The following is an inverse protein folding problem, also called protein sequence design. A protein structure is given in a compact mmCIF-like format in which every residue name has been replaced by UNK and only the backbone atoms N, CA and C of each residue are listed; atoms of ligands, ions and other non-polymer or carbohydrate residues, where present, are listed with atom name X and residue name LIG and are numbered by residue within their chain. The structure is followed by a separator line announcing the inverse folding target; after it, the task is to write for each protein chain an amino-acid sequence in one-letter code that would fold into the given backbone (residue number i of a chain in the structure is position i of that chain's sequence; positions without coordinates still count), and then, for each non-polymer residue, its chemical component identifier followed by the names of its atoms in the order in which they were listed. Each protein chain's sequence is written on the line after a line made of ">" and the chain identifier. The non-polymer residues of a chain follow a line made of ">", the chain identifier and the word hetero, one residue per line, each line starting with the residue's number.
data_IF_739443998579
#
_entry.id   IF_739443998579
#
_cell.length_a   1.000
_cell.length_b   1.000
_cell.length_c   1.000
_cell.angle_alpha   90.00
_cell.angle_beta   90.00
_cell.angle_gamma   90.00
#
_symmetry.space_group_name_H-M   'P 1'
#
loop_
_entity.id
_entity.type
_entity.pdbx_description
1 polymer ?
#
# COMPACT_ATOMS: atom_id res chain seq x y z
N UNK A 1 0.54 -6.14 -10.93
CA UNK A 1 0.66 -6.55 -9.28
C UNK A 1 -0.32 -6.06 -8.08
N UNK A 2 -0.67 -4.56 -8.69
CA UNK A 2 -1.20 -3.86 -7.99
C UNK A 2 -2.62 -4.07 -7.72
N UNK A 3 -3.49 -4.67 -8.95
CA UNK A 3 -5.06 -5.65 -8.02
C UNK A 3 -4.87 -5.83 -7.21
N UNK A 4 -3.86 -7.03 -6.94
CA UNK A 4 -4.05 -8.26 -5.89
C UNK A 4 -3.86 -7.83 -4.52
N UNK A 5 -3.41 -6.25 -4.02
CA UNK A 5 -3.50 -5.58 -3.10
C UNK A 5 -4.87 -4.50 -3.00
N UNK A 6 -5.23 -4.01 -4.12
CA UNK A 6 -6.94 -3.87 -4.41
C UNK A 6 -7.93 -4.85 -3.71
N UNK A 7 -8.04 -6.03 -4.63
CA UNK A 7 -8.99 -7.17 -4.24
C UNK A 7 -8.83 -7.51 -2.92
N UNK A 8 -7.65 -7.59 -2.13
CA UNK A 8 -7.70 -7.42 -1.33
C UNK A 8 -8.74 -6.97 -0.02
N UNK A 9 -7.93 -5.64 -0.09
CA UNK A 9 -8.81 -4.61 1.01
C UNK A 9 -10.46 -4.41 0.60
N UNK A 10 -10.45 -4.75 -0.68
CA UNK A 10 -11.96 -4.64 -0.96
C UNK A 10 -12.51 -5.59 -0.58
N UNK A 11 -11.86 -6.93 -0.43
CA UNK A 11 -12.38 -8.09 0.10
C UNK A 11 -13.02 -8.20 1.16
N UNK A 12 -11.81 -7.47 2.11
CA UNK A 12 -12.22 -7.19 3.47
C UNK A 12 -13.21 -5.83 3.61
N UNK A 13 -13.84 -5.45 2.55
CA UNK A 13 -14.96 -4.78 3.38
C UNK A 13 -14.13 -3.07 2.92
N UNK A 14 -12.82 -2.83 3.11
CA UNK A 14 -11.91 -1.00 2.97
C UNK A 14 -12.13 -1.24 1.64
N UNK A 15 -12.18 0.60 1.60
CA UNK A 15 -12.32 1.19 0.73
C UNK A 15 -10.62 2.27 0.01
N UNK A 16 -9.94 1.16 0.07
CA UNK A 16 -8.47 1.96 -0.20
C UNK A 16 -8.24 3.24 -1.17
N UNK A 17 -8.03 4.15 -0.99
CA UNK A 17 -7.32 5.40 -1.80
C UNK A 17 -5.97 4.93 -2.80
N UNK A 18 -5.93 5.24 -4.26
CA UNK A 18 -4.85 4.08 -5.14
C UNK A 18 -4.54 5.21 -5.75
N UNK A 19 -3.09 5.31 -5.71
CA UNK A 19 -2.15 6.73 -6.72
C UNK A 19 -1.55 5.95 -7.66
N UNK A 20 -2.02 5.41 -8.92
CA UNK A 20 -1.40 5.28 -9.94
C UNK A 20 -0.22 5.80 -10.28
N UNK A 21 1.03 5.82 -10.23
CA UNK A 21 1.95 6.85 -10.26
C UNK A 21 3.02 6.90 -11.79
N UNK A 22 1.95 5.92 -12.78
CA UNK A 22 2.14 6.08 -13.65
C UNK A 22 1.35 6.59 -14.80
N UNK A 23 0.43 6.90 -14.25
CA UNK A 23 -0.88 7.99 -15.05
C UNK A 23 -0.35 9.25 -14.23
N UNK A 24 0.19 9.65 -13.29
CA UNK A 24 0.58 11.21 -12.93
C UNK A 24 0.56 11.98 -14.35
N UNK A 25 -0.23 12.65 -14.40
CA UNK A 25 0.21 14.11 -15.60
C UNK A 25 1.40 14.60 -15.27
N UNK A 26 2.61 14.65 -14.80
CA UNK A 26 3.97 14.76 -14.60
C UNK A 26 4.59 13.05 -14.38
N UNK A 27 5.52 12.71 -15.74
CA UNK A 27 5.97 11.87 -15.83
C UNK A 27 7.67 12.29 -14.29
N UNK A 28 7.96 13.09 -14.56
CA UNK A 28 8.81 13.41 -13.52
C UNK A 28 8.37 13.42 -12.01
N UNK A 29 7.49 13.64 -11.86
CA UNK A 29 7.07 14.04 -10.17
C UNK A 29 6.73 12.63 -10.00
N UNK A 30 6.01 11.21 -10.62
CA UNK A 30 5.99 9.94 -10.54
C UNK A 30 7.11 9.18 -10.56
N UNK A 31 8.02 9.17 -11.03
CA UNK A 31 9.30 9.24 -11.17
C UNK A 31 9.98 9.09 -9.80
N UNK A 32 9.72 10.50 -9.35
CA UNK A 32 10.38 10.89 -8.10
C UNK A 32 9.87 10.44 -6.76
N UNK A 33 7.99 10.60 -6.80
CA UNK A 33 7.85 9.56 -5.74
C UNK A 33 8.21 8.19 -5.86
N UNK A 34 8.43 7.39 -6.93
CA UNK A 34 8.46 5.74 -6.96
C UNK A 34 9.96 5.97 -5.62
N UNK A 35 11.07 6.86 -6.65
CA UNK A 35 12.37 7.04 -5.98
C UNK A 35 12.31 6.99 -4.32
N UNK A 36 11.24 8.00 -3.94
CA UNK A 36 11.45 8.25 -2.50
C UNK A 36 10.57 6.99 -1.37
N UNK A 37 9.15 6.84 -2.14
CA UNK A 37 9.01 5.49 -1.74
C UNK A 37 9.65 4.05 -1.62
N UNK A 38 10.93 4.08 -2.69
CA UNK A 38 12.11 2.91 -2.79
C UNK A 38 12.68 3.04 -1.36
N UNK A 39 12.83 4.07 -1.03
CA UNK A 39 13.59 4.82 -0.28
C UNK A 39 13.26 4.60 0.98
N UNK A 40 12.11 4.86 1.32
CA UNK A 40 11.26 4.14 2.70
C UNK A 40 11.40 3.38 3.17
N UNK A 41 10.72 2.38 2.33
CA UNK A 41 10.80 1.46 2.20
C UNK A 41 11.80 0.24 2.42
N UNK A 42 13.10 0.83 2.00
CA UNK A 42 14.96 0.09 2.41
C UNK A 42 14.74 -0.53 1.11
N UNK A 43 13.44 -0.73 -0.47
CA UNK A 43 13.90 -1.36 -1.38
C UNK A 43 14.87 -0.82 -2.63
N UNK A 44 15.61 -2.03 -3.40
CA UNK A 44 16.80 -1.60 -4.56
C UNK A 44 16.10 -1.49 -5.58
N UNK A 45 14.27 -2.06 -5.99
CA UNK A 45 13.95 -2.12 -7.03
C UNK A 45 12.52 -1.40 -7.16
N UNK A 46 12.14 -0.72 -8.44
CA UNK A 46 10.74 -0.63 -8.67
C UNK A 46 9.55 -1.84 -8.40
N UNK A 47 10.69 -3.13 -8.89
CA UNK A 47 9.28 -4.43 -7.78
C UNK A 47 8.70 -4.28 -6.76
N UNK A 48 9.04 -2.98 -5.60
CA UNK A 48 8.64 -3.15 -4.70
C UNK A 48 7.12 -2.47 -4.72
N UNK A 49 6.36 -1.63 -5.74
CA UNK A 49 4.96 -1.35 -5.81
C UNK A 49 3.99 -2.41 -5.71
N UNK A 50 3.27 -2.72 -5.16
CA UNK A 50 2.41 -1.20 -4.21
C UNK A 50 3.26 -0.64 -2.70
N UNK A 51 2.93 0.07 -2.74
CA UNK A 51 3.63 0.82 -1.13
C UNK A 51 1.88 1.18 -0.65
N UNK A 52 1.81 0.50 0.79
CA UNK A 52 0.43 0.63 1.47
C UNK A 52 1.11 1.40 2.92
N UNK A 53 -0.16 2.77 3.02
CA UNK A 53 -0.01 2.91 4.21
C UNK A 53 -1.63 2.75 4.47
N UNK A 54 -1.38 2.88 5.86
CA UNK A 54 -3.05 2.60 6.90
C UNK A 54 -2.77 3.82 7.97
N UNK A 55 -3.70 4.54 8.02
CA UNK A 55 -4.20 4.99 8.81
C UNK A 55 -2.87 6.36 9.07
N UNK A 56 -2.50 7.02 7.84
CA UNK A 56 -0.44 7.27 7.98
C UNK A 56 0.28 6.42 8.40
N UNK A 57 0.42 5.51 8.70
CA UNK A 57 1.43 5.12 8.62
C UNK A 57 1.56 3.81 7.65
N UNK A 58 3.22 3.60 7.60
CA UNK A 58 4.10 2.98 6.48
C UNK A 58 3.68 1.39 7.08
N UNK A 59 2.62 0.60 6.02
CA UNK A 59 3.07 -0.96 6.20
C UNK A 59 3.62 -1.76 5.24
N UNK A 60 3.94 -0.62 4.42
CA UNK A 60 5.43 -1.71 3.58
C UNK A 60 4.58 -1.93 2.16
N UNK A 61 5.46 -2.50 1.22
CA UNK A 61 5.05 -3.23 0.24
C UNK A 61 4.53 -4.35 0.11
N UNK A 62 4.23 -5.37 -1.01
CA UNK A 62 3.24 -6.29 -0.86
C UNK A 62 3.53 -7.68 -0.29
N UNK A 63 4.66 -8.05 0.08
CA UNK A 63 5.29 -8.81 0.76
C UNK A 63 4.74 -8.56 2.69
N UNK A 64 5.02 -7.11 3.39
CA UNK A 64 4.55 -7.05 4.07
C UNK A 64 3.12 -6.71 4.60
N UNK A 65 2.46 -6.59 3.53
CA UNK A 65 1.06 -5.92 3.95
C UNK A 65 0.71 -7.91 3.69
N UNK A 66 1.02 -8.41 2.92
CA UNK A 66 0.62 -9.98 3.08
C UNK A 66 0.84 -11.00 4.33
N UNK A 67 1.82 -10.27 4.86
CA UNK A 67 2.24 -11.04 5.66
C UNK A 67 1.86 -10.95 7.07
N UNK A 68 0.99 -9.06 6.90
CA UNK A 68 0.11 -8.63 7.88
C UNK A 68 -1.68 -9.37 8.06
N UNK A 69 -1.62 -9.77 6.74
CA UNK A 69 -2.89 -10.48 6.96
C UNK A 69 -2.60 -12.12 7.21
N UNK A 70 -1.38 -12.16 7.29
CA UNK A 70 -1.83 -13.94 7.19
C UNK A 70 -1.56 -14.13 8.82
N UNK A 71 -0.95 -13.31 9.32
CA UNK A 71 -0.51 -12.81 10.69
C UNK A 71 -1.45 -12.78 12.02
N UNK A 72 -2.90 -12.12 11.14
CA UNK A 72 -3.77 -11.35 11.95
C UNK A 72 -3.59 -9.81 12.20
N UNK A 73 -2.69 -9.33 12.01
CA UNK A 73 -2.02 -8.12 12.64
C UNK A 73 -2.52 -6.90 11.31
N UNK A 74 -3.71 -7.22 10.42
CA UNK A 74 -3.61 -6.20 9.37
C UNK A 74 -5.17 -5.77 9.78
N UNK A 75 -5.96 -6.81 10.51
CA UNK A 75 -7.67 -6.50 10.35
C UNK A 75 -7.85 -4.90 11.98
N UNK A 76 -6.85 -4.81 13.10
CA UNK A 76 -6.56 -4.75 14.07
C UNK A 76 -5.64 -2.80 13.64
N UNK A 77 -4.81 -2.96 12.57
CA UNK A 77 -4.63 -1.83 11.61
C UNK A 77 -5.70 -0.73 11.06
N UNK A 78 -6.53 -1.70 10.38
CA UNK A 78 -7.32 -1.11 9.91
C UNK A 78 -8.94 -0.53 10.74
N UNK A 79 -8.93 -1.46 11.63
CA UNK A 79 -9.62 -0.90 12.46
C UNK A 79 -9.42 0.69 13.33
N UNK A 80 -8.34 0.26 13.92
CA UNK A 80 -7.82 1.62 14.52
C UNK A 80 -7.73 2.98 13.34
N UNK A 81 -7.27 2.33 12.27
CA UNK A 81 -8.02 3.58 10.93
C UNK A 81 -9.12 4.10 11.05
N UNK A 82 -10.31 3.60 11.57
CA UNK A 82 -11.17 3.70 11.00
C UNK A 82 -11.92 2.78 9.63
N UNK A 83 -11.14 2.41 9.08
CA UNK A 83 -11.22 2.08 7.70
C UNK A 83 -11.86 0.56 7.00
N UNK A 84 -12.17 0.26 8.84
CA UNK A 84 -12.95 -1.09 8.68
C UNK A 84 -13.96 -0.83 10.09
N UNK A 85 -14.99 -1.51 9.74
CA UNK A 85 -16.31 -1.16 10.98
C UNK A 85 -17.13 -1.94 11.19
N UNK A 86 -16.31 -3.54 12.06
CA UNK A 86 -16.44 -4.70 12.21
C UNK A 86 -15.05 -4.83 13.60
#
# INVERSE_FOLDING_TARGET
>A
MCHAIKRLFCGMGVNPTVYELDQAGDPIAGKEMELALMRLIGASSAAALPVVFVGGKLVGAMDRVMASHINGTLVPLLKDAGALWL
#
